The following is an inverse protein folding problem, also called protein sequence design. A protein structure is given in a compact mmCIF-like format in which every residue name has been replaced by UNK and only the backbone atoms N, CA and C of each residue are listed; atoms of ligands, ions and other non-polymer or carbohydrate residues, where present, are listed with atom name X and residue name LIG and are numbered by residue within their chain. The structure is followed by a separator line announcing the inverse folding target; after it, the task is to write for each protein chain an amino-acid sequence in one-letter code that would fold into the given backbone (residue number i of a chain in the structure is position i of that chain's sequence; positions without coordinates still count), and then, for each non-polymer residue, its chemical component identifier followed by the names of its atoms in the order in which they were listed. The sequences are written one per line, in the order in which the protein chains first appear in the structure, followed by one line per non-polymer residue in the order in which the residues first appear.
data_IF_207453243040
#
_entry.id   IF_207453243040
#
_cell.length_a   1.000
_cell.length_b   1.000
_cell.length_c   1.000
_cell.angle_alpha   90.00
_cell.angle_beta   90.00
_cell.angle_gamma   90.00
#
_symmetry.space_group_name_H-M   'P 1'
#
loop_
_entity.id
_entity.type
_entity.pdbx_description
1 polymer ?
#
# COMPACT_ATOMS: atom_id res chain seq x y z
N UNK A 1 5.76 5.53 24.70
CA UNK A 1 5.78 4.24 24.67
C UNK A 1 5.87 3.40 26.20
N UNK A 2 5.28 2.64 26.42
CA UNK A 2 5.03 1.60 27.79
C UNK A 2 5.00 0.34 27.52
N UNK A 3 4.80 -1.04 28.21
CA UNK A 3 4.79 -1.95 28.46
C UNK A 3 3.02 -2.31 28.56
N UNK A 4 2.42 -3.50 27.95
CA UNK A 4 1.34 -3.78 28.43
C UNK A 4 0.78 -4.82 29.83
N UNK A 5 2.51 -5.48 29.67
CA UNK A 5 2.55 -5.74 31.24
C UNK A 5 3.04 -5.17 32.01
N UNK A 6 2.21 -4.69 33.58
CA UNK A 6 2.51 -4.09 34.54
C UNK A 6 3.77 -3.97 35.10
N UNK A 7 4.36 -5.12 34.89
CA UNK A 7 6.19 -5.73 35.38
C UNK A 7 6.64 -6.21 34.27
N UNK A 8 6.86 -5.37 33.34
CA UNK A 8 7.91 -5.69 31.95
C UNK A 8 8.94 -5.47 32.28
N UNK A 9 10.25 -7.25 32.20
CA UNK A 9 11.67 -6.73 32.63
C UNK A 9 12.45 -6.18 32.19
N UNK A 10 12.11 -6.42 30.66
CA UNK A 10 12.93 -5.48 29.54
C UNK A 10 12.61 -4.30 29.18
N UNK A 11 11.68 -3.43 29.75
CA UNK A 11 11.01 -2.15 29.81
C UNK A 11 12.21 -2.14 30.89
N UNK A 12 11.88 -2.25 31.96
CA UNK A 12 12.80 -2.01 33.22
C UNK A 12 14.19 -1.62 33.26
N UNK A 13 15.07 -2.27 32.12
CA UNK A 13 16.44 -1.85 31.72
C UNK A 13 16.33 -1.23 30.60
N UNK A 14 15.40 -0.37 29.98
CA UNK A 14 15.69 0.34 29.19
C UNK A 14 15.82 1.57 29.45
N UNK A 15 16.96 2.41 28.92
CA UNK A 15 17.61 3.79 29.74
C UNK A 15 17.79 5.03 28.51
N UNK A 16 17.88 6.10 29.09
CA UNK A 16 17.98 7.21 28.21
C UNK A 16 19.15 7.09 27.27
N UNK A 17 18.80 7.28 25.83
CA UNK A 17 19.93 7.01 24.79
C UNK A 17 20.10 5.93 24.12
N UNK A 18 18.54 5.06 24.38
CA UNK A 18 18.48 3.72 23.77
C UNK A 18 18.14 3.76 22.65
N UNK A 19 18.31 2.97 21.47
CA UNK A 19 18.00 2.84 20.30
C UNK A 19 16.77 1.38 20.51
N UNK A 20 15.82 1.98 19.71
CA UNK A 20 14.41 1.18 20.05
C UNK A 20 13.91 0.79 17.99
N UNK A 21 14.13 -0.35 17.32
CA UNK A 21 13.98 -0.85 16.68
C UNK A 21 12.38 -0.93 16.54
N UNK A 22 11.76 -0.34 15.69
CA UNK A 22 10.11 -1.03 15.47
C UNK A 22 9.81 -1.77 14.47
N UNK A 23 8.88 -3.32 15.01
CA UNK A 23 8.12 -3.79 13.94
C UNK A 23 6.71 -4.47 14.21
N UNK A 24 6.34 -4.34 13.03
CA UNK A 24 4.84 -4.65 12.65
C UNK A 24 4.75 -5.68 12.14
N UNK A 25 3.53 -6.02 11.99
CA UNK A 25 2.87 -7.15 10.75
C UNK A 25 1.99 -6.19 9.74
N UNK A 26 2.81 -6.38 8.57
CA UNK A 26 1.93 -5.61 7.10
C UNK A 26 1.57 -6.75 6.53
N UNK A 27 0.11 -6.49 6.11
CA UNK A 27 -0.17 -6.81 4.56
C UNK A 27 1.15 -6.70 3.57
N UNK A 28 1.75 -7.56 3.71
CA UNK A 28 2.79 -7.21 1.71
C UNK A 28 2.08 -8.61 1.18
N UNK A 29 2.17 -8.36 -0.32
CA UNK A 29 1.95 -9.04 -1.33
C UNK A 29 0.68 -10.20 -1.51
N UNK A 30 -0.47 -9.77 -0.19
CA UNK A 30 -1.63 -10.74 0.05
C UNK A 30 -1.07 -11.68 1.37
N UNK A 31 0.00 -10.95 2.32
CA UNK A 31 0.56 -12.00 3.18
C UNK A 31 0.81 -11.51 4.61
N UNK A 32 0.31 -11.77 5.76
CA UNK A 32 0.99 -11.36 6.64
C UNK A 32 2.29 -11.35 7.17
N UNK A 33 3.27 -10.32 6.70
CA UNK A 33 4.36 -10.14 7.21
C UNK A 33 5.37 -9.36 8.30
N UNK A 34 5.82 -10.15 9.37
CA UNK A 34 6.42 -9.47 10.28
C UNK A 34 7.51 -8.40 9.69
N UNK A 35 7.75 -7.45 10.16
CA UNK A 35 8.43 -6.66 9.15
C UNK A 35 9.43 -5.39 10.24
N UNK A 36 10.21 -4.88 10.22
CA UNK A 36 11.03 -3.83 10.78
C UNK A 36 10.14 -2.54 10.15
N UNK A 37 10.40 -1.57 10.81
CA UNK A 37 9.32 -0.49 9.85
C UNK A 37 10.20 0.89 10.06
N UNK A 38 10.80 1.07 11.70
CA UNK A 38 11.37 2.15 11.84
C UNK A 38 12.58 1.77 12.57
N UNK A 39 13.39 3.01 13.30
CA UNK A 39 13.78 3.09 15.04
C UNK A 39 13.63 4.54 15.11
N UNK A 40 14.00 4.73 16.46
CA UNK A 40 13.76 5.93 17.21
C UNK A 40 14.78 5.59 18.09
N UNK A 41 14.68 6.62 19.07
CA UNK A 41 16.22 6.71 20.33
C UNK A 41 14.83 6.64 21.63
N UNK A 42 15.77 6.64 22.75
CA UNK A 42 15.04 6.95 24.08
C UNK A 42 15.46 8.50 23.99
N UNK A 43 14.31 9.33 24.77
CA UNK A 43 14.59 10.46 24.91
C UNK A 43 14.76 10.67 26.41
N UNK A 44 13.74 9.86 27.25
CA UNK A 44 13.20 10.42 28.38
C UNK A 44 12.36 9.17 28.95
N UNK A 45 13.29 8.55 30.65
CA UNK A 45 12.55 7.37 30.93
C UNK A 45 11.67 8.40 32.45
N UNK A 46 9.90 8.03 32.23
CA UNK A 46 9.27 8.82 33.72
C UNK A 46 8.53 7.36 34.24
N UNK A 47 8.03 8.23 34.83
CA UNK A 47 7.37 6.66 35.70
C UNK A 47 5.76 7.51 36.21
N UNK A 48 4.63 6.43 35.52
CA UNK A 48 3.18 7.51 35.63
C UNK A 48 2.32 6.19 35.90
N UNK A 49 1.53 6.52 36.95
CA UNK A 49 0.64 5.11 37.08
C UNK A 49 -0.47 5.00 36.29
N UNK A 50 -0.84 6.06 35.23
CA UNK A 50 -1.94 6.15 34.49
C UNK A 50 -1.68 4.89 33.38
N UNK A 51 -2.60 4.10 33.26
CA UNK A 51 -2.77 3.61 31.93
C UNK A 51 -2.54 4.34 30.62
N UNK A 52 -1.73 3.97 29.90
CA UNK A 52 -1.70 4.80 28.21
C UNK A 52 -2.13 4.14 26.90
N UNK A 53 -3.37 5.07 26.38
CA UNK A 53 -3.72 4.58 25.66
C UNK A 53 -4.58 2.90 26.03
N UNK A 54 -5.38 2.97 26.86
CA UNK A 54 -5.75 1.96 27.59
C UNK A 54 -5.29 0.45 27.27
N UNK A 55 -4.13 0.34 27.00
CA UNK A 55 -3.24 -0.67 26.59
C UNK A 55 -2.08 -0.98 27.52
N UNK A 56 -1.20 0.30 27.74
CA UNK A 56 -0.13 -0.11 28.19
C UNK A 56 -0.20 0.24 29.89
N UNK A 57 -0.14 -1.13 30.46
CA UNK A 57 -0.44 -0.84 31.73
C UNK A 57 0.93 -1.00 33.03
N UNK A 58 2.12 -0.79 32.26
CA UNK A 58 3.32 -0.53 32.99
C UNK A 58 3.49 0.78 33.88
N UNK A 59 3.78 1.17 34.89
CA UNK A 59 4.52 2.52 35.69
C UNK A 59 5.43 2.97 34.56
N UNK A 60 6.68 2.43 34.36
CA UNK A 60 7.59 2.52 33.51
C UNK A 60 7.29 3.09 32.34
N UNK A 61 7.32 4.60 31.83
CA UNK A 61 7.00 4.94 30.78
C UNK A 61 8.25 5.40 29.81
N UNK A 62 8.47 5.32 28.66
CA UNK A 62 9.66 5.90 27.70
C UNK A 62 8.92 7.44 26.76
N UNK A 63 9.65 8.27 26.95
CA UNK A 63 9.34 9.32 26.04
C UNK A 63 10.29 9.26 24.76
N UNK A 64 10.02 9.20 23.28
CA UNK A 64 10.81 9.27 22.33
C UNK A 64 11.06 10.38 21.49
N UNK A 65 12.48 10.18 21.01
CA UNK A 65 12.66 11.18 19.81
C UNK A 65 11.94 10.55 18.77
N UNK A 66 11.73 12.00 17.82
CA UNK A 66 11.38 11.99 16.16
C UNK A 66 11.79 10.44 15.81
N UNK A 67 10.83 9.86 15.26
CA UNK A 67 10.64 8.29 15.03
C UNK A 67 11.46 8.47 13.27
N UNK A 68 12.61 7.49 12.87
CA UNK A 68 12.98 7.64 11.34
C UNK A 68 12.66 6.59 10.98
N UNK A 69 11.91 6.43 9.64
CA UNK A 69 10.80 5.44 9.24
C UNK A 69 12.09 5.12 8.17
N UNK A 70 11.54 3.69 8.00
CA UNK A 70 11.99 2.97 6.87
C UNK A 70 11.68 3.25 5.68
N UNK A 71 12.15 3.42 4.00
CA UNK A 71 11.71 3.68 3.06
C UNK A 71 11.01 2.80 2.27
N UNK A 72 10.92 1.44 2.75
CA UNK A 72 11.06 0.00 2.65
C UNK A 72 10.78 -0.96 3.68
N UNK A 73 9.63 -1.50 3.95
CA UNK A 73 9.48 -2.46 5.39
C UNK A 73 10.67 -3.74 4.97
N UNK A 74 11.33 -3.76 6.04
CA UNK A 74 12.29 -4.92 5.95
C UNK A 74 11.96 -6.35 6.60
N UNK A 75 11.63 -6.99 5.97
CA UNK A 75 11.00 -8.36 6.00
C UNK A 75 11.94 -8.86 7.15
N UNK A 76 11.37 -9.42 8.65
CA UNK A 76 11.95 -10.07 9.27
C UNK A 76 12.43 -11.62 8.82
N UNK A 77 11.88 -12.34 8.24
CA UNK A 77 12.20 -13.55 6.93
C UNK A 77 13.41 -13.68 6.48
N UNK A 78 13.10 -12.62 5.60
CA UNK A 78 14.10 -12.80 4.45
C UNK A 78 15.82 -12.33 5.18
N UNK A 79 16.05 -11.48 6.65
CA UNK A 79 16.96 -11.10 6.89
C UNK A 79 17.75 -11.95 8.24
N UNK A 80 16.43 -13.42 8.44
CA UNK A 80 16.58 -14.30 9.68
C UNK A 80 18.28 -14.66 9.71
N UNK A 81 18.63 -15.59 8.44
CA UNK A 81 19.84 -16.04 8.55
C UNK A 81 20.97 -15.10 9.08
N UNK A 82 20.46 -13.49 8.68
CA UNK A 82 21.88 -12.58 9.56
C UNK A 82 21.44 -12.18 10.49
N UNK A 83 20.60 -12.18 11.44
CA UNK A 83 20.15 -11.90 12.84
C UNK A 83 20.63 -12.88 13.77
N UNK A 84 21.46 -13.05 14.83
CA UNK A 84 22.37 -13.38 15.87
C UNK A 84 20.86 -13.93 17.18
N UNK A 85 20.39 -13.12 17.06
CA UNK A 85 19.20 -13.18 18.10
C UNK A 85 17.90 -13.97 17.64
N UNK A 86 17.59 -14.29 16.25
CA UNK A 86 17.15 -15.32 15.69
C UNK A 86 17.57 -16.63 15.99
N UNK A 87 16.85 -17.73 16.48
CA UNK A 87 17.72 -18.59 16.49
C UNK A 87 16.78 -19.73 16.02
N UNK A 88 15.88 -19.43 15.29
CA UNK A 88 15.37 -20.54 14.12
C UNK A 88 15.00 -19.51 13.23
N UNK A 89 15.59 -19.90 12.00
CA UNK A 89 14.82 -19.25 10.43
C UNK A 89 13.79 -19.07 10.04
N UNK A 90 13.15 -20.72 10.04
CA UNK A 90 11.82 -21.02 9.51
C UNK A 90 10.89 -20.53 10.43
N UNK A 91 11.16 -20.15 12.07
CA UNK A 91 10.13 -19.93 13.21
C UNK A 91 10.39 -18.44 13.31
N UNK A 92 11.22 -17.65 12.58
CA UNK A 92 11.62 -15.94 13.14
C UNK A 92 10.97 -15.21 13.78
N UNK A 93 9.09 -15.58 13.45
CA UNK A 93 8.06 -14.88 14.45
C UNK A 93 8.40 -15.00 15.84
N UNK A 94 8.81 -16.73 16.71
CA UNK A 94 8.69 -16.84 17.59
C UNK A 94 9.33 -16.07 18.43
N UNK A 95 10.72 -15.79 17.96
CA UNK A 95 11.50 -14.53 18.39
C UNK A 95 11.60 -13.19 18.45
N UNK A 96 10.30 -12.72 17.75
CA UNK A 96 9.52 -11.42 17.88
C UNK A 96 8.16 -11.28 18.40
N UNK A 97 7.63 -12.64 19.03
CA UNK A 97 6.59 -12.37 19.99
C UNK A 97 6.55 -11.47 21.14
N UNK A 98 7.64 -11.24 21.56
CA UNK A 98 7.76 -10.46 22.66
C UNK A 98 7.63 -8.95 22.58
N UNK A 99 7.04 -8.49 23.54
CA UNK A 99 6.53 -6.44 23.12
C UNK A 99 7.82 -6.09 23.28
N UNK A 100 9.15 -5.98 23.57
CA UNK A 100 10.09 -5.89 23.52
C UNK A 100 11.49 -7.01 23.53
N UNK A 101 12.21 -6.99 23.25
CA UNK A 101 13.80 -8.18 23.56
C UNK A 101 14.98 -7.24 23.09
N UNK A 102 15.62 -7.54 23.65
CA UNK A 102 16.87 -6.77 23.52
C UNK A 102 17.63 -7.16 22.34
N UNK A 103 18.77 -6.64 21.34
CA UNK A 103 19.40 -6.95 20.40
C UNK A 103 20.73 -6.57 20.32
N UNK A 104 21.31 -7.25 19.84
CA UNK A 104 22.90 -6.64 19.71
C UNK A 104 23.11 -5.33 19.04
N UNK A 105 23.92 -4.47 19.57
CA UNK A 105 24.26 -3.63 18.29
C UNK A 105 25.07 -3.73 16.76
N UNK A 106 25.38 -5.12 16.67
CA UNK A 106 25.32 -5.70 15.48
C UNK A 106 24.23 -6.11 14.34
N UNK A 107 23.55 -7.04 15.09
CA UNK A 107 21.93 -6.95 14.77
C UNK A 107 21.29 -5.89 14.46
N UNK A 108 21.53 -4.75 15.16
CA UNK A 108 20.67 -3.36 14.51
C UNK A 108 21.39 -2.66 13.59
N UNK A 109 22.96 -2.79 13.43
CA UNK A 109 23.50 -2.19 12.22
C UNK A 109 23.05 -3.54 10.83
N UNK A 110 22.84 -4.51 11.43
CA UNK A 110 22.67 -5.42 9.89
C UNK A 110 21.09 -4.92 9.76
N UNK A 111 19.74 -4.70 10.67
CA UNK A 111 18.87 -4.11 10.09
C UNK A 111 18.25 -3.18 9.48
N UNK A 112 19.45 -1.92 10.02
CA UNK A 112 19.08 -0.19 9.18
C UNK A 112 20.25 -0.42 8.16
N UNK A 113 20.96 -1.43 7.25
CA UNK A 113 21.57 -1.50 6.39
C UNK A 113 20.78 -2.14 5.15
N UNK A 114 20.09 -2.62 5.66
CA UNK A 114 18.83 -3.45 4.27
C UNK A 114 18.19 -2.54 3.76
N UNK A 115 17.53 -1.40 4.40
CA UNK A 115 16.80 0.39 3.67
C UNK A 115 17.28 1.44 4.07
N UNK A 116 16.69 2.23 3.22
CA UNK A 116 17.35 3.84 3.75
C UNK A 116 16.07 4.17 4.49
N UNK A 117 16.29 5.47 4.95
CA UNK A 117 15.66 6.29 5.72
C UNK A 117 14.66 7.32 5.48
N UNK A 118 13.33 7.89 5.20
CA UNK A 118 12.97 8.62 5.37
C UNK A 118 12.38 9.60 6.51
N UNK A 119 12.09 10.20 6.05
CA UNK A 119 11.48 11.47 7.26
C UNK A 119 9.97 11.42 6.62
N UNK A 120 9.55 11.01 5.85
CA UNK A 120 7.91 11.47 5.73
C UNK A 120 7.35 9.72 5.84
N UNK A 121 5.68 10.16 6.02
CA UNK A 121 4.89 8.48 6.65
C UNK A 121 5.34 7.97 5.46
N UNK A 122 5.36 6.35 5.63
CA UNK A 122 5.66 5.45 4.71
C UNK A 122 4.59 4.75 3.98
N UNK A 123 4.21 5.09 2.68
CA UNK A 123 3.06 4.70 2.15
C UNK A 123 2.47 3.08 2.28
N UNK A 124 3.75 2.32 2.60
CA UNK A 124 3.45 0.77 3.03
C UNK A 124 2.28 1.03 4.62
N UNK A 125 2.19 1.82 5.42
CA UNK A 125 0.94 2.66 6.01
C UNK A 125 0.38 3.19 5.39
N UNK A 126 0.21 3.84 4.61
CA UNK A 126 -1.05 4.19 3.81
C UNK A 126 -1.93 2.99 3.56
N UNK A 127 -2.74 2.52 3.46
CA UNK A 127 -4.35 2.04 2.73
C UNK A 127 -4.60 2.60 2.26
N UNK A 128 -4.11 2.40 0.73
CA UNK A 128 -4.59 3.17 -0.19
C UNK A 128 -6.08 2.56 -0.67
N UNK A 129 -6.91 2.12 -0.01
CA UNK A 129 -7.98 1.59 -0.94
C UNK A 129 -8.73 2.48 -1.75
N UNK A 130 -8.41 2.43 -3.33
CA UNK A 130 -9.25 2.81 -4.12
C UNK A 130 -10.55 1.37 -4.15
N UNK A 131 -11.79 1.93 -4.26
CA UNK A 131 -12.68 1.14 -4.73
C UNK A 131 -12.41 0.41 -5.77
N UNK A 132 -12.64 -0.46 -6.58
CA UNK A 132 -12.73 -1.05 -7.82
C UNK A 132 -13.42 -0.62 -8.97
N UNK A 133 -14.18 0.58 -8.84
CA UNK A 133 -14.93 1.27 -9.46
C UNK A 133 -13.59 2.75 -10.02
N UNK A 134 -13.28 3.20 -9.42
CA UNK A 134 -12.03 4.35 -8.76
C UNK A 134 -10.93 3.76 -9.51
N UNK A 135 -10.07 2.72 -9.05
CA UNK A 135 -9.67 2.07 -10.15
C UNK A 135 -9.60 1.95 -11.91
N UNK A 136 -10.86 1.12 -11.82
CA UNK A 136 -11.45 1.29 -13.45
C UNK A 136 -11.55 2.26 -14.44
N UNK A 137 -12.05 3.72 -13.58
CA UNK A 137 -12.45 4.81 -14.29
C UNK A 137 -10.76 5.89 -14.18
N UNK A 138 -9.81 5.68 -12.79
CA UNK A 138 -8.58 5.96 -13.59
C UNK A 138 -7.39 5.21 -14.56
N UNK A 139 -7.87 3.58 -14.56
CA UNK A 139 -7.54 3.39 -16.04
C UNK A 139 -7.49 3.80 -17.18
N UNK A 140 -9.02 4.04 -17.40
CA UNK A 140 -10.02 4.57 -18.38
C UNK A 140 -8.95 5.63 -19.01
N UNK A 141 -9.08 6.41 -17.90
CA UNK A 141 -8.74 8.13 -18.03
C UNK A 141 -7.09 8.01 -18.10
N UNK A 142 -6.40 7.00 -17.61
CA UNK A 142 -4.97 7.14 -17.80
C UNK A 142 -4.44 6.48 -19.49
N UNK A 143 -5.17 5.58 -19.78
CA UNK A 143 -4.98 4.70 -20.94
C UNK A 143 -5.84 5.89 -22.31
N UNK A 144 -6.82 6.39 -22.17
CA UNK A 144 -7.07 7.80 -22.81
C UNK A 144 -6.64 9.07 -23.14
N UNK A 145 -5.54 9.19 -22.19
CA UNK A 145 -4.35 10.31 -21.83
C UNK A 145 -3.32 10.43 -22.86
N UNK A 146 -3.05 8.43 -22.98
CA UNK A 146 -1.75 8.21 -23.12
C UNK A 146 -2.09 8.24 -24.73
N UNK A 147 -2.99 7.41 -25.29
CA UNK A 147 -3.35 7.04 -26.31
C UNK A 147 -3.51 8.92 -27.31
N UNK A 148 -4.28 9.86 -26.45
CA UNK A 148 -4.69 11.24 -26.94
C UNK A 148 -2.94 11.80 -26.94
N UNK A 149 -2.23 11.42 -26.53
CA UNK A 149 -0.60 12.21 -26.67
C UNK A 149 0.58 11.54 -27.73
N UNK A 150 -0.19 10.14 -28.30
CA UNK A 150 0.39 9.28 -28.88
C UNK A 150 -0.10 9.57 -30.54
N UNK A 151 -1.34 9.12 -30.49
CA UNK A 151 -2.78 8.73 -31.60
C UNK A 151 -2.48 10.59 -32.89
N UNK A 152 -2.35 10.00 -34.16
CA UNK A 152 -2.43 11.65 -34.77
C UNK A 152 -3.38 11.83 -34.89
N UNK A 153 -4.84 10.95 -35.26
CA UNK A 153 -5.89 10.91 -35.70
C UNK A 153 -6.89 11.37 -34.37
N UNK A 154 -7.61 12.16 -34.66
CA UNK A 154 -8.59 13.37 -33.65
C UNK A 154 -9.50 12.24 -32.99
N UNK A 155 -9.54 11.03 -33.61
CA UNK A 155 -10.82 9.78 -32.75
C UNK A 155 -10.26 8.38 -32.53
N UNK A 156 -10.77 7.79 -31.84
CA UNK A 156 -9.91 6.13 -31.77
C UNK A 156 -11.53 5.70 -31.83
N UNK A 157 -11.12 3.96 -31.81
CA UNK A 157 -12.56 3.43 -32.06
C UNK A 157 -12.77 2.69 -30.64
N UNK A 158 -13.49 2.89 -30.19
CA UNK A 158 -13.83 2.28 -28.70
C UNK A 158 -13.38 0.85 -28.73
N UNK A 159 -14.17 -0.10 -29.24
CA UNK A 159 -14.16 -1.62 -29.57
C UNK A 159 -12.40 -1.70 -29.51
N UNK A 160 -11.46 -0.62 -30.23
CA UNK A 160 -10.18 -0.98 -29.49
C UNK A 160 -9.51 -0.90 -28.22
N UNK A 161 -10.27 0.10 -28.05
CA UNK A 161 -9.95 1.24 -26.93
C UNK A 161 -10.06 0.01 -25.73
N UNK A 162 -11.28 -0.64 -26.08
CA UNK A 162 -11.38 -1.84 -24.84
C UNK A 162 -10.69 -2.94 -24.93
N UNK A 163 -10.27 -3.13 -26.03
CA UNK A 163 -9.03 -4.27 -26.17
C UNK A 163 -7.92 -3.91 -25.73
N UNK A 164 -7.42 -2.96 -25.48
CA UNK A 164 -6.26 -2.03 -24.56
C UNK A 164 -6.22 -1.88 -23.23
N UNK A 165 -7.87 -1.37 -22.91
CA UNK A 165 -7.81 -1.71 -21.26
C UNK A 165 -7.88 -2.96 -21.00
N UNK A 166 -8.71 -4.26 -21.70
CA UNK A 166 -8.67 -5.18 -21.09
C UNK A 166 -7.08 -5.98 -20.82
N UNK A 167 -6.29 -5.26 -21.96
CA UNK A 167 -5.04 -6.16 -21.79
C UNK A 167 -3.90 -5.36 -20.44
N UNK A 168 -4.19 -3.91 -20.23
CA UNK A 168 -4.01 -3.21 -19.20
C UNK A 168 -4.18 -3.69 -17.88
N UNK A 169 -5.45 -3.91 -17.81
CA UNK A 169 -6.10 -4.30 -16.74
C UNK A 169 -5.77 -6.18 -15.93
N UNK A 170 -5.90 -6.74 -17.34
CA UNK A 170 -4.74 -8.37 -17.25
C UNK A 170 -3.42 -7.74 -16.46
N UNK A 171 -2.37 -6.82 -16.57
CA UNK A 171 -1.13 -6.74 -16.45
C UNK A 171 -0.81 -6.21 -14.84
N UNK A 172 -2.36 -5.58 -14.74
CA UNK A 172 -2.57 -5.38 -13.22
C UNK A 172 -3.44 -6.08 -12.23
N UNK A 173 -3.20 -7.37 -12.98
CA UNK A 173 -3.84 -8.68 -12.03
C UNK A 173 -5.01 -8.59 -11.84
N UNK A 174 -5.91 -7.72 -12.31
CA UNK A 174 -7.72 -7.84 -12.76
C UNK A 174 -8.52 -8.89 -13.36
N UNK A 175 -9.16 -9.75 -12.64
CA UNK A 175 -9.67 -10.95 -13.28
C UNK A 175 -11.15 -10.77 -14.48
N UNK A 176 -11.13 -9.45 -14.80
CA UNK A 176 -12.44 -8.74 -14.92
C UNK A 176 -12.20 -9.72 -16.78
N UNK A 177 -13.49 -10.30 -17.15
CA UNK A 177 -13.71 -10.55 -18.80
C UNK A 177 -13.69 -9.60 -19.75
N UNK A 178 -13.43 -9.88 -20.68
CA UNK A 178 -14.11 -8.85 -21.72
C UNK A 178 -15.32 -7.66 -22.25
N UNK A 179 -16.04 -8.81 -21.45
CA UNK A 179 -17.92 -8.25 -21.62
C UNK A 179 -18.01 -7.22 -20.04
N UNK A 180 -17.28 -7.59 -19.38
CA UNK A 180 -17.32 -6.98 -17.95
C UNK A 180 -16.84 -5.70 -18.06
N UNK A 181 -15.38 -5.65 -18.94
CA UNK A 181 -14.85 -4.55 -18.78
C UNK A 181 -15.62 -3.26 -20.19
N UNK A 182 -16.14 -3.96 -21.02
CA UNK A 182 -17.05 -3.74 -22.04
C UNK A 182 -18.30 -2.85 -21.01
N UNK A 183 -19.26 -3.78 -20.50
CA UNK A 183 -20.24 -3.01 -19.24
C UNK A 183 -19.96 -2.02 -18.56
N UNK A 184 -18.56 -2.19 -18.38
CA UNK A 184 -18.52 -1.30 -16.97
C UNK A 184 -18.31 0.27 -17.67
N UNK A 185 -17.43 0.04 -19.04
CA UNK A 185 -17.12 1.23 -19.59
C UNK A 185 -18.61 2.39 -20.11
N UNK A 186 -19.27 1.22 -20.99
CA UNK A 186 -20.56 1.45 -20.99
C UNK A 186 -21.47 2.32 -19.77
N UNK A 187 -21.43 2.25 -18.78
CA UNK A 187 -22.08 3.07 -18.00
C UNK A 187 -21.40 3.32 -17.18
N UNK A 188 -20.37 3.58 -17.26
CA UNK A 188 -19.45 4.49 -16.34
C UNK A 188 -18.81 5.84 -17.01
N UNK A 189 -18.64 5.47 -18.69
CA UNK A 189 -17.37 6.44 -19.52
C UNK A 189 -17.86 8.14 -18.85
N UNK A 190 -19.35 8.49 -18.91
CA UNK A 190 -20.20 9.49 -18.86
C UNK A 190 -19.27 10.51 -17.56
N UNK A 191 -18.87 9.80 -16.79
CA UNK A 191 -18.37 9.89 -15.15
C UNK A 191 -16.74 11.11 -16.26
N UNK A 192 -16.45 10.51 -17.01
CA UNK A 192 -15.19 11.37 -17.19
C UNK A 192 -15.23 11.93 -18.03
N UNK A 193 -16.37 12.51 -18.89
CA UNK A 193 -16.60 13.47 -19.47
C UNK A 193 -15.94 13.33 -21.15
N UNK A 194 -15.75 11.84 -21.52
CA UNK A 194 -15.16 11.91 -22.98
C UNK A 194 -16.77 12.40 -23.94
N UNK A 195 -15.78 13.05 -24.98
CA UNK A 195 -17.02 12.94 -26.30
C UNK A 195 -17.08 11.72 -26.87
N UNK A 196 -18.09 10.98 -27.11
CA UNK A 196 -17.57 10.12 -28.16
C UNK A 196 -18.60 10.68 -29.32
N UNK A 197 -18.29 10.05 -30.68
CA UNK A 197 -18.67 10.32 -32.26
C UNK A 197 -19.24 9.02 -32.81
N UNK A 198 -20.89 8.97 -33.12
CA UNK A 198 -21.26 8.02 -33.43
C UNK A 198 -20.76 7.25 -35.32
N UNK A 199 -20.98 6.50 -35.46
CA UNK A 199 -20.88 5.52 -36.83
C UNK A 199 -22.00 5.54 -37.61
N UNK A 200 -21.75 5.40 -38.96
CA UNK A 200 -22.77 4.96 -40.30
C UNK A 200 -22.75 3.41 -39.98
N UNK A 201 -21.51 2.41 -39.59
CA UNK A 201 -20.97 1.17 -39.85
C UNK A 201 -21.61 0.48 -38.28
N UNK A 202 -22.86 -0.38 -38.33
CA UNK A 202 -23.06 -0.67 -37.06
C UNK A 202 -22.46 -2.13 -36.62
N UNK A 203 -21.37 -2.67 -37.62
CA UNK A 203 -20.53 -3.38 -36.45
C UNK A 203 -19.50 -2.90 -35.61
N UNK A 204 -19.36 -1.34 -35.87
CA UNK A 204 -18.72 -1.06 -35.08
C UNK A 204 -19.16 -0.09 -33.92
N UNK A 205 -21.13 -0.39 -33.45
CA UNK A 205 -21.59 -0.12 -32.60
C UNK A 205 -21.12 -0.13 -31.24
N UNK A 206 -20.55 0.07 -30.23
CA UNK A 206 -20.97 0.10 -28.97
C UNK A 206 -21.94 0.91 -27.96
N UNK A 207 -22.69 0.50 -27.32
CA UNK A 207 -23.87 1.08 -26.43
C UNK A 207 -23.53 1.25 -25.45
N UNK A 208 -23.31 2.80 -25.60
CA UNK A 208 -22.50 4.00 -24.23
C UNK A 208 -24.22 4.40 -23.27
N UNK A 209 -24.27 4.21 -21.87
CA UNK A 209 -25.14 5.12 -21.07
C UNK A 209 -24.70 6.34 -21.16
N UNK A 210 -25.80 7.53 -21.04
CA UNK A 210 -25.79 8.88 -19.97
C UNK A 210 -25.87 8.39 -18.93
N UNK A 211 -25.80 9.81 -17.86
CA UNK A 211 -25.88 9.84 -16.42
C UNK A 211 -27.31 9.64 -15.90
N UNK A 212 -28.45 9.71 -17.12
CA UNK A 212 -29.67 9.19 -17.04
C UNK A 212 -30.19 7.60 -17.43
N UNK A 213 -29.25 7.03 -17.81
CA UNK A 213 -29.78 5.64 -17.80
C UNK A 213 -30.11 5.56 -19.77
N UNK A 214 -30.16 6.50 -20.36
CA UNK A 214 -30.66 7.09 -21.94
C UNK A 214 -29.38 6.08 -22.48
N UNK A 215 -29.56 5.10 -23.61
CA UNK A 215 -28.66 4.31 -24.19
C UNK A 215 -28.63 4.94 -25.46
N UNK A 216 -27.37 5.07 -26.02
CA UNK A 216 -27.13 5.10 -27.28
C UNK A 216 -26.21 4.69 -27.83
N UNK A 217 -25.87 4.04 -29.35
CA UNK A 217 -24.83 3.56 -30.12
C UNK A 217 -23.79 4.76 -30.05
N UNK A 218 -22.42 4.14 -30.21
CA UNK A 218 -21.09 5.31 -30.49
C UNK A 218 -20.18 4.31 -31.30
N UNK A 219 -18.92 4.98 -31.90
CA UNK A 219 -18.18 3.35 -32.18
C UNK A 219 -17.12 4.27 -31.86
N UNK A 220 -16.43 5.54 -31.99
CA UNK A 220 -15.45 6.56 -31.93
C UNK A 220 -15.61 6.79 -30.61
N UNK A 221 -14.43 7.45 -29.41
CA UNK A 221 -13.77 8.59 -28.19
C UNK A 221 -13.13 9.42 -29.19
N UNK A 222 -13.64 10.58 -28.98
CA UNK A 222 -12.98 12.03 -29.85
C UNK A 222 -11.67 12.21 -28.74
N UNK A 223 -10.24 12.72 -29.42
CA UNK A 223 -9.28 12.87 -29.16
C UNK A 223 -8.84 14.43 -29.49
N UNK A 224 -10.02 14.91 -29.85
CA UNK A 224 -9.58 16.41 -29.72
C UNK A 224 -9.61 17.41 -28.46
#
# INVERSE_FOLDING_TARGET
MGAEKKRSVTLKNIEPNDKIILFSTLDLDRQKKISFIAYTMVDEVYQDKETLYDHYCSPKKLKLKGIKYFTEPVVARDIAADLDFIKDEQKSAYDLKSEYKEISEMDFKKIIRKTSLTKEYPAYFETVSFSLEDFLLSSINGLYAIIKRSEKRNQFEIKTFLKLLHKLLKEYGVSKSYDEVEEFYARNVWKLGFKHNPSRDPDKFVVLYNRFGKKNNFSYISLE
#
